data_IF_342123534576
#
_entry.id   IF_342123534576
#
_cell.length_a   1.000
_cell.length_b   1.000
_cell.length_c   1.000
_cell.angle_alpha   90.00
_cell.angle_beta   90.00
_cell.angle_gamma   90.00
#
_symmetry.space_group_name_H-M   'P 1'
#
loop_
_entity.id
_entity.type
_entity.pdbx_description
1 polymer ?
#
# COMPACT_ATOMS: atom_id res chain seq x y z
N UNK A 1 -11.56 -5.39 -14.91
CA UNK A 1 -10.17 -5.88 -14.98
C UNK A 1 -10.18 -6.69 -13.94
N UNK A 2 -9.92 -8.32 -14.49
CA UNK A 2 -9.59 -8.55 -13.22
C UNK A 2 -8.46 -8.69 -12.37
N UNK A 3 -8.44 -8.70 -10.99
CA UNK A 3 -7.66 -8.91 -10.34
C UNK A 3 -6.16 -9.89 -10.64
N UNK A 4 -5.34 -9.32 -11.39
CA UNK A 4 -4.40 -10.32 -11.84
C UNK A 4 -3.64 -11.16 -10.48
N UNK A 5 -3.99 -12.17 -11.22
CA UNK A 5 -4.21 -13.91 -9.44
C UNK A 5 -3.55 -13.29 -8.84
N UNK A 6 -3.97 -13.02 -6.99
CA UNK A 6 -3.14 -13.29 -6.16
C UNK A 6 -2.65 -14.53 -5.82
N UNK A 7 -2.73 -15.35 -6.36
CA UNK A 7 -2.96 -17.13 -6.58
C UNK A 7 -1.49 -17.55 -7.32
N UNK A 8 -0.58 -17.18 -6.66
CA UNK A 8 0.70 -18.04 -6.92
C UNK A 8 1.00 -19.54 -6.23
N UNK A 9 1.93 -20.58 -6.95
CA UNK A 9 1.67 -21.80 -6.34
C UNK A 9 2.81 -22.00 -5.72
N UNK A 10 3.34 -22.02 -4.75
CA UNK A 10 4.35 -22.73 -4.07
C UNK A 10 5.37 -23.41 -4.59
N UNK A 11 6.44 -23.55 -4.42
CA UNK A 11 7.08 -24.50 -6.07
C UNK A 11 7.71 -23.73 -6.93
N UNK A 12 7.18 -23.17 -7.23
CA UNK A 12 7.13 -22.57 -8.75
C UNK A 12 8.09 -21.74 -8.60
N UNK A 13 8.44 -21.40 -9.65
CA UNK A 13 9.94 -20.96 -10.37
C UNK A 13 9.22 -19.68 -11.73
N UNK A 14 9.05 -18.08 -11.05
CA UNK A 14 8.85 -17.11 -11.64
C UNK A 14 9.47 -16.71 -12.54
N UNK A 15 9.82 -15.65 -14.02
CA UNK A 15 10.66 -15.52 -14.34
C UNK A 15 10.23 -13.76 -14.67
N UNK A 16 9.20 -13.30 -13.97
CA UNK A 16 9.13 -11.66 -14.17
C UNK A 16 9.66 -11.26 -12.63
N UNK A 17 10.82 -10.15 -12.82
CA UNK A 17 11.00 -9.68 -11.45
C UNK A 17 9.95 -8.91 -11.01
N UNK A 18 9.06 -8.35 -11.71
CA UNK A 18 8.08 -7.20 -11.11
C UNK A 18 6.68 -8.15 -10.34
N UNK A 19 6.97 -9.34 -10.34
CA UNK A 19 5.84 -10.13 -10.52
C UNK A 19 6.26 -10.09 -8.38
N UNK A 20 7.88 -10.41 -8.47
CA UNK A 20 8.17 -10.61 -7.15
C UNK A 20 9.50 -9.83 -6.74
N UNK A 21 8.83 -8.03 -7.32
CA UNK A 21 10.03 -7.58 -6.33
C UNK A 21 10.85 -6.81 -6.47
N UNK A 22 11.46 -7.37 -8.12
CA UNK A 22 12.39 -7.61 -7.95
C UNK A 22 13.80 -8.12 -7.54
N UNK A 23 15.01 -7.73 -7.55
CA UNK A 23 15.97 -8.14 -7.00
C UNK A 23 16.76 -9.61 -8.06
N UNK A 24 16.08 -10.33 -8.58
CA UNK A 24 16.80 -11.81 -9.44
C UNK A 24 15.94 -11.67 -10.41
N UNK A 25 16.50 -11.92 -11.75
CA UNK A 25 15.83 -12.21 -12.93
C UNK A 25 14.72 -13.59 -12.35
N UNK A 26 14.64 -14.76 -11.89
CA UNK A 26 13.86 -15.43 -11.35
C UNK A 26 14.01 -15.58 -10.00
N UNK A 27 12.92 -16.28 -9.32
CA UNK A 27 12.65 -16.60 -8.38
C UNK A 27 11.87 -18.32 -7.68
N UNK A 28 11.72 -19.31 -6.80
CA UNK A 28 11.35 -19.79 -6.73
C UNK A 28 10.38 -19.25 -5.71
N UNK A 29 8.73 -19.41 -5.53
CA UNK A 29 7.93 -19.51 -4.51
C UNK A 29 8.23 -20.35 -2.82
N UNK A 30 8.76 -20.28 -1.77
CA UNK A 30 8.83 -20.83 -0.83
C UNK A 30 7.48 -21.12 0.23
N UNK A 31 6.93 -19.75 0.49
CA UNK A 31 5.96 -19.63 1.52
C UNK A 31 4.86 -18.66 1.05
N UNK A 32 3.78 -19.04 0.95
CA UNK A 32 2.81 -17.97 1.12
C UNK A 32 1.59 -17.80 2.33
N UNK A 33 1.46 -16.66 2.87
CA UNK A 33 0.02 -16.73 3.84
C UNK A 33 -0.04 -15.58 3.30
N UNK A 34 -1.73 -16.02 3.50
CA UNK A 34 -3.19 -14.99 3.50
C UNK A 34 -3.08 -13.92 4.68
N UNK A 35 -3.13 -12.60 4.56
CA UNK A 35 -2.98 -11.67 5.47
C UNK A 35 -3.99 -10.54 5.07
N UNK A 36 -4.49 -9.37 6.42
CA UNK A 36 -4.93 -7.98 5.78
C UNK A 36 -4.44 -6.86 6.70
N UNK A 37 -3.89 -5.79 6.03
CA UNK A 37 -3.20 -4.85 5.76
C UNK A 37 -4.52 -3.59 5.30
N UNK A 38 -4.90 -2.84 6.81
CA UNK A 38 -5.65 -1.46 6.69
C UNK A 38 -7.09 -2.29 5.78
N UNK A 39 -7.67 -3.59 5.87
CA UNK A 39 -8.46 -3.76 6.14
C UNK A 39 -8.94 -4.37 4.70
N UNK A 40 -7.53 -4.42 3.95
CA UNK A 40 -7.58 -4.88 2.14
C UNK A 40 -6.45 -6.41 2.40
N UNK A 41 -7.91 -7.24 1.17
CA UNK A 41 -6.88 -8.67 1.39
C UNK A 41 -4.94 -8.10 0.98
N UNK A 42 -4.22 -9.14 1.79
CA UNK A 42 -3.17 -8.88 1.52
C UNK A 42 -2.25 -10.58 1.62
N UNK A 43 -1.35 -10.62 0.30
CA UNK A 43 -0.24 -11.82 1.05
C UNK A 43 0.94 -11.87 1.14
N UNK A 44 1.53 -12.71 1.63
CA UNK A 44 3.12 -12.84 1.62
C UNK A 44 3.59 -13.61 0.88
N UNK A 45 4.84 -13.55 0.48
CA UNK A 45 5.14 -14.78 -0.25
C UNK A 45 6.40 -14.64 -0.13
N UNK A 46 7.42 -15.59 0.08
CA UNK A 46 8.63 -16.06 0.12
C UNK A 46 9.14 -16.29 -0.92
N UNK A 47 10.37 -15.74 -1.63
CA UNK A 47 11.01 -15.82 -2.52
C UNK A 47 12.50 -16.36 -2.24
N UNK A 48 12.95 -17.31 -3.12
CA UNK A 48 14.31 -17.90 -3.21
C UNK A 48 15.31 -17.72 -4.55
N UNK A 49 16.08 -16.91 -4.68
CA UNK A 49 16.84 -16.72 -5.92
C UNK A 49 17.85 -18.18 -6.04
N UNK A 50 17.26 -18.88 -7.42
CA UNK A 50 17.87 -19.99 -7.84
C UNK A 50 19.52 -20.33 -7.61
N UNK A 51 20.37 -18.89 -8.05
CA UNK A 51 21.79 -18.65 -8.31
C UNK A 51 22.49 -18.17 -7.27
N UNK A 52 21.84 -17.71 -6.35
CA UNK A 52 22.36 -17.07 -5.04
C UNK A 52 21.91 -17.15 -3.57
N UNK A 53 21.08 -18.42 -4.09
CA UNK A 53 20.17 -18.60 -2.50
C UNK A 53 19.89 -17.30 -1.62
N UNK A 54 19.83 -16.13 -2.10
CA UNK A 54 19.49 -15.07 -1.33
C UNK A 54 17.77 -15.52 -1.40
N UNK A 55 17.43 -14.89 0.05
CA UNK A 55 15.57 -15.21 0.54
C UNK A 55 15.14 -13.63 0.68
N UNK A 56 13.98 -13.32 0.28
CA UNK A 56 13.55 -12.40 0.40
C UNK A 56 11.57 -12.16 0.56
N UNK A 57 11.65 -11.46 1.41
CA UNK A 57 9.77 -11.78 1.06
C UNK A 57 8.94 -10.40 0.79
N UNK A 58 7.85 -10.77 -0.09
CA UNK A 58 6.56 -9.68 -0.44
C UNK A 58 5.82 -9.83 0.09
N UNK A 59 4.90 -8.45 0.64
CA UNK A 59 3.48 -8.40 0.81
C UNK A 59 3.23 -8.18 -0.14
N UNK A 60 1.60 -8.53 -1.07
CA UNK A 60 1.35 -8.04 -2.03
C UNK A 60 -0.38 -7.05 -1.81
N UNK A 61 -0.66 -5.86 -1.46
CA UNK A 61 -1.85 -6.07 -1.24
C UNK A 61 -2.82 -5.29 -2.34
N UNK A 62 -3.90 -5.86 -2.64
CA UNK A 62 -5.29 -5.61 -3.61
C UNK A 62 -6.08 -4.36 -2.85
N UNK A 63 -5.56 -3.20 -4.20
CA UNK A 63 -6.40 -1.94 -3.66
C UNK A 63 -7.53 -1.72 -4.07
N UNK A 64 -8.89 -0.70 -3.32
CA UNK A 64 -9.81 -0.84 -4.35
C UNK A 64 -9.66 -0.22 -5.64
N UNK A 65 -9.15 0.80 -6.38
CA UNK A 65 -8.81 1.91 -7.09
C UNK A 65 -8.04 1.60 -7.81
N UNK A 66 -7.78 2.00 -8.97
CA UNK A 66 -6.34 2.14 -9.68
C UNK A 66 -5.30 3.03 -9.42
N UNK A 67 -3.93 2.97 -9.34
CA UNK A 67 -3.29 3.92 -8.93
C UNK A 67 -2.25 4.09 -9.71
N UNK A 68 -1.66 5.44 -9.70
CA UNK A 68 -0.35 5.76 -10.64
C UNK A 68 0.64 4.88 -10.34
N UNK A 69 1.35 4.47 -11.39
CA UNK A 69 2.18 3.55 -11.47
C UNK A 69 3.65 4.54 -10.57
N UNK A 70 4.12 4.15 -9.42
CA UNK A 70 5.83 4.80 -8.69
C UNK A 70 5.84 3.64 -8.16
N UNK A 71 7.02 3.60 -8.44
CA UNK A 71 8.01 2.81 -7.59
C UNK A 71 9.17 3.41 -6.53
N UNK A 72 8.98 3.29 -5.71
CA UNK A 72 10.58 3.81 -4.80
C UNK A 72 11.20 2.52 -4.37
N UNK A 73 12.27 2.58 -5.02
CA UNK A 73 13.86 1.44 -4.46
C UNK A 73 14.89 2.15 -3.08
N UNK A 74 14.98 0.90 -2.40
CA UNK A 74 16.56 1.45 -1.98
C UNK A 74 17.31 1.65 -2.29
N UNK A 75 18.27 2.54 -2.68
CA UNK A 75 19.41 2.97 -3.41
C UNK A 75 20.13 1.77 -3.07
N UNK A 76 20.86 0.71 -2.26
CA UNK A 76 21.21 -0.62 -2.22
C UNK A 76 20.71 -1.38 -3.12
N UNK A 77 19.60 -1.70 -3.94
CA UNK A 77 18.80 -1.87 -4.61
C UNK A 77 19.30 -2.10 -6.35
N UNK A 78 20.15 -0.31 -6.44
CA UNK A 78 20.58 -0.30 -7.76
C UNK A 78 21.35 -1.54 -8.31
N UNK A 79 20.43 -1.37 -9.72
CA UNK A 79 21.44 -2.68 -10.62
C UNK A 79 21.24 -3.69 -10.69
N UNK A 80 20.28 -4.16 -9.44
CA UNK A 80 19.68 -5.72 -9.55
C UNK A 80 18.60 -6.00 -10.52
N UNK A 81 17.86 -6.96 -10.93
CA UNK A 81 17.12 -7.40 -11.87
C UNK A 81 16.14 -6.53 -11.50
N UNK A 82 15.28 -5.99 -12.43
CA UNK A 82 13.65 -5.51 -11.88
C UNK A 82 13.96 -3.75 -11.39
N UNK A 83 15.34 -3.89 -11.06
CA UNK A 83 15.28 -2.16 -10.37
C UNK A 83 16.10 -1.34 -11.15
N UNK A 84 15.24 -0.02 -11.85
CA UNK A 84 15.50 1.14 -12.81
C UNK A 84 16.58 1.48 -12.62
N UNK A 85 17.81 1.08 -13.80
CA UNK A 85 19.02 2.24 -13.69
C UNK A 85 18.19 3.46 -13.55
N UNK A 86 18.80 4.88 -12.53
CA UNK A 86 18.18 5.81 -12.48
C UNK A 86 18.52 6.28 -13.76
N UNK A 87 16.79 7.04 -14.46
CA UNK A 87 17.29 7.31 -16.03
C UNK A 87 15.53 7.38 -16.41
N UNK A 88 15.58 8.82 -16.89
CA UNK A 88 14.18 9.66 -17.21
C UNK A 88 13.02 9.70 -16.89
N UNK A 89 12.97 8.67 -15.72
CA UNK A 89 11.70 8.54 -14.59
C UNK A 89 11.96 9.07 -13.43
N UNK A 90 13.14 9.27 -12.97
CA UNK A 90 13.43 9.99 -11.67
C UNK A 90 12.93 11.14 -11.30
N UNK A 91 11.87 10.87 -10.04
CA UNK A 91 11.01 12.02 -9.53
C UNK A 91 11.40 12.26 -8.18
N UNK A 92 12.22 13.56 -7.45
CA UNK A 92 12.48 13.80 -6.36
C UNK A 92 11.49 13.79 -5.39
N UNK A 93 11.58 13.67 -4.14
CA UNK A 93 10.75 13.82 -3.21
C UNK A 93 10.94 15.10 -2.53
N UNK A 94 11.97 15.97 -2.89
CA UNK A 94 12.48 17.07 -2.14
C UNK A 94 12.88 17.28 -0.73
N UNK A 95 12.84 15.86 0.14
CA UNK A 95 13.39 15.77 1.21
C UNK A 95 14.48 15.34 1.07
N UNK A 96 15.59 15.93 1.37
CA UNK A 96 17.30 15.19 1.76
C UNK A 96 17.71 14.17 2.15
N UNK A 97 17.06 13.56 3.10
CA UNK A 97 17.27 12.26 3.82
C UNK A 97 16.78 11.63 3.32
N UNK A 98 15.48 11.60 2.79
CA UNK A 98 14.83 10.70 1.84
C UNK A 98 15.38 10.04 0.53
N UNK A 99 15.94 11.17 -0.06
CA UNK A 99 16.33 10.80 -1.87
C UNK A 99 17.74 10.65 -1.59
N UNK A 100 18.85 10.88 -0.34
CA UNK A 100 19.75 9.97 0.03
C UNK A 100 19.61 8.39 0.10
N UNK A 101 18.67 7.78 0.37
CA UNK A 101 18.36 6.65 0.65
C UNK A 101 17.46 6.00 -0.26
N UNK A 102 16.66 6.63 -1.48
CA UNK A 102 16.03 6.04 -2.14
C UNK A 102 16.08 6.48 -3.45
N UNK A 103 15.57 5.72 -4.41
CA UNK A 103 15.00 6.73 -5.87
C UNK A 103 13.67 6.16 -6.15
N UNK A 104 13.13 6.99 -6.40
CA UNK A 104 11.81 6.81 -6.93
C UNK A 104 11.77 6.93 -8.45
N UNK A 105 11.07 6.19 -8.66
CA UNK A 105 10.80 6.23 -10.50
C UNK A 105 8.92 5.95 -10.35
N UNK A 106 8.67 7.01 -11.78
CA UNK A 106 7.10 6.96 -12.26
C UNK A 106 6.77 7.80 -13.24
N UNK A 107 5.58 7.07 -14.25
CA UNK A 107 5.49 7.16 -15.60
C UNK A 107 5.31 8.43 -15.66
N UNK A 108 4.60 9.35 -14.37
CA UNK A 108 3.90 10.50 -14.52
C UNK A 108 4.32 11.17 -13.43
N UNK A 109 5.47 12.16 -12.93
CA UNK A 109 6.23 12.52 -11.75
C UNK A 109 4.95 13.63 -11.46
N UNK A 110 3.67 14.22 -11.98
CA UNK A 110 2.66 14.88 -11.27
C UNK A 110 1.82 14.08 -10.25
N UNK A 111 1.98 13.08 -10.87
CA UNK A 111 0.60 11.59 -10.03
C UNK A 111 1.59 11.66 -8.85
N UNK A 112 3.06 10.74 -9.01
CA UNK A 112 4.14 10.30 -8.61
C UNK A 112 3.99 11.55 -6.96
N UNK A 113 3.95 12.82 -7.29
CA UNK A 113 4.92 13.73 -6.61
C UNK A 113 3.28 13.54 -4.90
N UNK A 114 1.99 13.33 -5.64
CA UNK A 114 0.93 13.12 -4.91
C UNK A 114 1.01 11.95 -4.19
N UNK A 115 1.68 10.70 -4.66
CA UNK A 115 1.64 9.91 -3.87
C UNK A 115 2.91 10.02 -2.93
N UNK A 116 3.90 10.72 -3.52
CA UNK A 116 5.20 10.60 -2.58
C UNK A 116 5.05 11.95 -1.58
N UNK A 117 4.10 11.28 -0.26
CA UNK A 117 3.93 12.17 0.71
C UNK A 117 5.05 12.51 1.21
N UNK A 118 5.01 13.93 2.87
CA UNK A 118 5.90 13.81 3.52
C UNK A 118 6.08 12.66 4.52
N UNK A 119 4.54 12.19 5.27
CA UNK A 119 4.34 11.14 5.94
C UNK A 119 5.02 9.91 4.95
N UNK A 120 4.84 9.70 3.72
CA UNK A 120 4.98 8.19 3.36
C UNK A 120 6.72 8.43 3.24
N UNK A 121 7.52 9.37 3.07
CA UNK A 121 8.70 9.58 2.98
C UNK A 121 8.77 9.27 4.45
N UNK A 122 8.66 9.59 5.96
CA UNK A 122 8.97 9.29 7.07
C UNK A 122 8.94 7.79 7.58
N UNK A 123 7.50 7.21 7.24
CA UNK A 123 7.28 5.89 6.91
C UNK A 123 8.23 4.79 6.50
N UNK A 124 8.93 5.30 5.22
CA UNK A 124 9.91 4.45 4.77
C UNK A 124 11.30 4.62 5.62
N UNK A 125 11.58 5.84 5.67
CA UNK A 125 12.86 6.16 6.57
C UNK A 125 12.82 5.26 7.77
N UNK A 126 11.71 5.38 8.28
CA UNK A 126 11.70 4.75 9.95
C UNK A 126 11.45 3.24 9.97
N UNK A 127 11.01 2.83 8.66
CA UNK A 127 10.82 1.22 8.76
C UNK A 127 11.37 0.80 7.10
N UNK A 128 12.65 0.83 6.93
CA UNK A 128 13.32 0.79 5.54
C UNK A 128 13.17 -0.64 4.59
N UNK A 129 12.79 -0.93 3.61
CA UNK A 129 12.30 -1.75 2.73
C UNK A 129 13.17 -1.95 1.28
N UNK A 130 13.04 -2.80 0.49
CA UNK A 130 14.24 -2.82 -0.01
C UNK A 130 13.40 -1.90 -1.60
N UNK A 131 11.82 -2.13 -1.41
CA UNK A 131 11.09 -1.54 -2.76
C UNK A 131 9.55 -1.81 -2.17
N UNK A 132 9.16 -0.42 -2.66
CA UNK A 132 7.65 -0.25 -2.39
C UNK A 132 7.50 0.08 -3.67
N UNK A 133 6.07 -0.51 -4.63
CA UNK A 133 5.40 -0.06 -5.90
C UNK A 133 4.19 0.06 -5.84
N UNK A 134 3.51 0.77 -6.36
CA UNK A 134 1.85 1.07 -7.01
C UNK A 134 1.82 0.44 -8.07
N UNK A 135 1.01 -0.31 -8.65
CA UNK A 135 0.53 -0.29 -9.79
C UNK A 135 -0.51 -0.52 -10.27
N UNK A 136 -1.14 0.04 -11.07
CA UNK A 136 -3.18 -0.36 -11.29
C UNK A 136 -3.64 -0.37 -9.47
N UNK A 137 -4.24 -1.52 -9.12
CA UNK A 137 -4.88 -1.77 -8.35
C UNK A 137 -3.95 -2.92 -6.86
N UNK A 138 -2.50 -2.74 -7.02
CA UNK A 138 -1.54 -3.54 -6.28
C UNK A 138 -0.65 -2.56 -5.56
N UNK A 139 -0.71 -2.36 -4.24
CA UNK A 139 0.61 -2.26 -3.73
C UNK A 139 1.47 -3.61 -3.25
N UNK A 140 2.62 -2.99 -3.53
CA UNK A 140 3.84 -4.39 -3.41
C UNK A 140 4.96 -4.22 -2.53
N UNK A 141 4.76 -4.59 -1.28
CA UNK A 141 6.31 -4.33 -0.77
C UNK A 141 7.15 -5.58 -0.78
N UNK A 142 8.46 -5.09 -0.85
CA UNK A 142 9.30 -5.94 -0.94
C UNK A 142 10.55 -5.57 0.13
N UNK A 143 10.79 -6.80 1.24
CA UNK A 143 11.80 -6.65 2.42
C UNK A 143 13.29 -6.80 1.43
N UNK A 144 14.32 -6.61 2.14
CA UNK A 144 15.66 -6.59 1.84
C UNK A 144 15.92 -8.37 2.07
N UNK A 145 16.89 -8.65 1.59
CA UNK A 145 17.57 -9.95 1.16
C UNK A 145 17.54 -10.54 2.78
N UNK A 146 18.04 -11.84 2.97
CA UNK A 146 17.82 -12.30 4.29
C UNK A 146 16.63 -12.91 5.04
N UNK A 147 15.23 -11.86 4.66
CA UNK A 147 13.87 -12.27 5.26
C UNK A 147 12.95 -13.75 4.59
N UNK A 148 12.57 -14.39 5.82
CA UNK A 148 11.62 -15.14 5.50
C UNK A 148 10.59 -14.79 6.03
N UNK A 149 9.52 -15.03 5.43
CA UNK A 149 7.82 -15.12 6.03
C UNK A 149 7.57 -15.52 7.25
N UNK A 150 8.29 -15.56 8.31
CA UNK A 150 7.88 -15.85 9.94
C UNK A 150 6.79 -14.84 9.93
N UNK A 151 5.92 -15.36 11.44
CA UNK A 151 4.75 -14.19 11.78
C UNK A 151 5.51 -13.23 12.01
N UNK A 152 6.83 -12.71 12.52
CA UNK A 152 7.61 -11.39 12.80
C UNK A 152 7.23 -10.94 11.99
N UNK A 153 7.64 -10.95 10.68
CA UNK A 153 7.95 -10.38 9.32
C UNK A 153 6.42 -10.06 8.26
N UNK A 154 5.44 -11.51 8.29
CA UNK A 154 4.44 -11.12 8.35
C UNK A 154 3.85 -9.62 8.86
N UNK A 155 3.47 -9.94 10.69
CA UNK A 155 2.59 -8.49 11.07
C UNK A 155 3.86 -7.21 10.92
N UNK A 156 4.97 -7.51 10.85
CA UNK A 156 5.78 -6.37 10.41
C UNK A 156 5.35 -5.67 9.37
N UNK A 157 5.18 -6.26 7.39
CA UNK A 157 4.49 -6.12 6.67
C UNK A 157 3.07 -5.70 6.68
N UNK A 158 2.21 -6.02 7.26
CA UNK A 158 1.03 -5.58 7.34
C UNK A 158 1.00 -4.46 8.31
N UNK A 159 2.06 -4.03 9.21
CA UNK A 159 1.71 -2.97 10.07
C UNK A 159 1.95 -2.30 8.99
N UNK A 160 3.34 -2.14 8.54
CA UNK A 160 4.22 -1.04 7.70
C UNK A 160 3.19 -0.85 6.28
N UNK A 161 2.64 -2.01 5.61
CA UNK A 161 0.87 -1.67 4.88
C UNK A 161 0.18 -0.81 4.81
N UNK A 162 -0.05 -0.65 6.33
CA UNK A 162 -1.49 -0.32 7.00
C UNK A 162 -0.59 1.18 7.56
N UNK A 163 0.24 1.64 7.51
CA UNK A 163 0.82 2.85 7.61
C UNK A 163 0.82 3.34 6.42
N UNK A 164 1.47 3.07 5.02
CA UNK A 164 1.82 3.47 3.95
C UNK A 164 0.29 3.87 3.57
N UNK A 165 -0.67 3.06 3.75
CA UNK A 165 -2.27 3.67 3.24
C UNK A 165 -2.94 4.58 3.95
N UNK A 166 -2.75 4.50 5.09
CA UNK A 166 -2.58 5.75 6.26
C UNK A 166 -2.39 7.26 5.33
N UNK A 167 -0.84 7.09 5.12
CA UNK A 167 -0.35 8.45 5.00
C UNK A 167 -0.51 8.82 2.91
N UNK A 168 -0.75 8.06 2.31
CA UNK A 168 -0.99 8.05 1.26
C UNK A 168 -2.82 8.11 0.53
N UNK A 169 -2.55 9.51 0.17
CA UNK A 169 -4.75 10.03 0.12
C UNK A 169 -4.77 9.51 -1.28
N UNK A 170 -4.36 8.94 -1.73
CA UNK A 170 -4.68 8.37 -3.27
C UNK A 170 -6.02 6.90 -2.96
N UNK A 171 -5.59 6.22 -1.88
CA UNK A 171 -6.77 5.23 -1.71
C UNK A 171 -7.29 5.76 -0.28
N UNK A 172 -8.03 6.54 -0.06
CA UNK A 172 -8.77 7.03 0.94
C UNK A 172 -9.77 7.57 -0.01
N UNK A 173 -9.43 8.76 -0.98
CA UNK A 173 -10.17 9.13 -2.32
C UNK A 173 -10.11 8.88 -2.97
N UNK A 174 -11.70 8.22 -3.56
CA UNK A 174 -11.46 8.28 -4.62
C UNK A 174 -10.72 9.38 -5.32
N UNK A 175 -9.87 8.91 -6.54
CA UNK A 175 -9.18 9.85 -7.61
C UNK A 175 -9.98 9.86 -8.82
N UNK A 176 -10.94 9.96 -9.02
CA UNK A 176 -11.96 10.16 -10.10
C UNK A 176 -11.46 11.73 -10.73
N UNK A 177 -10.39 11.21 -11.78
CA UNK A 177 -10.12 12.18 -12.27
C UNK A 177 -11.21 12.63 -13.54
N UNK A 178 -12.22 12.42 -13.28
CA UNK A 178 -13.56 12.89 -14.10
C UNK A 178 -14.53 13.48 -13.12
N UNK A 179 -14.26 14.10 -12.06
CA UNK A 179 -15.36 14.83 -11.23
C UNK A 179 -14.89 16.37 -11.38
N UNK A 180 -15.42 17.55 -11.90
CA UNK A 180 -15.13 18.69 -11.50
C UNK A 180 -15.06 19.39 -10.10
N UNK A 181 -15.12 20.44 -10.13
CA UNK A 181 -14.51 21.03 -8.93
C UNK A 181 -15.59 21.14 -7.56
N UNK A 182 -16.28 19.85 -7.16
CA UNK A 182 -16.98 20.47 -5.91
C UNK A 182 -17.48 19.04 -5.51
N UNK A 183 -16.50 17.88 -5.44
CA UNK A 183 -17.78 16.81 -4.39
C UNK A 183 -16.44 16.66 -3.39
N UNK A 184 -16.54 16.54 -2.20
CA UNK A 184 -15.94 16.71 -1.22
C UNK A 184 -15.74 15.11 -0.83
N UNK A 185 -14.47 14.41 -0.14
CA UNK A 185 -14.26 13.58 0.03
C UNK A 185 -15.34 12.89 -0.04
N UNK A 186 -15.75 11.86 -0.17
CA UNK A 186 -16.33 10.66 0.21
C UNK A 186 -15.26 9.65 1.14
N UNK A 187 -15.54 9.82 2.22
CA UNK A 187 -14.59 8.69 3.60
C UNK A 187 -15.86 7.45 3.19
N UNK A 188 -15.02 6.31 3.42
CA UNK A 188 -15.61 5.03 3.60
C UNK A 188 -16.61 5.11 4.21
N UNK A 189 -17.78 4.12 3.88
CA UNK A 189 -18.93 3.72 4.45
C UNK A 189 -18.44 3.02 6.07
N UNK A 190 -19.46 4.41 7.02
CA UNK A 190 -19.08 3.41 8.72
C UNK A 190 -18.90 1.95 8.73
N UNK A 191 -18.09 1.89 9.55
CA UNK A 191 -17.56 0.28 9.88
C UNK A 191 -16.29 -0.21 9.83
N UNK A 192 -15.44 0.40 8.62
CA UNK A 192 -13.89 0.14 8.44
C UNK A 192 -13.00 0.85 9.11
N UNK A 193 -13.33 1.53 9.78
CA UNK A 193 -12.35 2.31 10.35
C UNK A 193 -11.78 1.22 12.14
N UNK A 194 -10.81 1.27 11.90
CA UNK A 194 -9.96 0.73 13.29
C UNK A 194 -10.74 1.21 14.76
N UNK A 195 -10.58 0.43 15.82
CA UNK A 195 -11.21 0.93 16.60
C UNK A 195 -11.04 2.02 17.61
N UNK A 196 -10.14 2.96 16.70
CA UNK A 196 -10.45 4.60 17.73
C UNK A 196 -10.90 5.35 16.23
N UNK A 197 -12.67 5.78 16.65
CA UNK A 197 -13.34 6.59 16.07
C UNK A 197 -13.20 8.12 16.49
N UNK A 198 -12.70 9.25 15.69
CA UNK A 198 -12.65 10.61 16.33
C UNK A 198 -14.12 10.82 16.91
N UNK A 199 -14.63 11.04 17.88
CA UNK A 199 -15.87 11.51 18.62
C UNK A 199 -16.73 13.01 17.80
N UNK A 200 -17.55 12.69 17.11
CA UNK A 200 -18.18 13.71 16.49
C UNK A 200 -18.98 14.75 17.64
N UNK A 201 -18.05 16.00 17.74
CA UNK A 201 -18.36 17.25 18.32
C UNK A 201 -19.52 17.50 17.14
N UNK A 202 -20.69 17.38 18.06
CA UNK A 202 -21.71 17.86 17.57
C UNK A 202 -21.92 19.24 17.12
N UNK A 203 -22.57 19.38 15.68
CA UNK A 203 -22.95 20.60 14.92
C UNK A 203 -24.50 20.63 15.46
N UNK A 204 -24.88 21.59 16.32
CA UNK A 204 -26.14 21.83 16.99
C UNK A 204 -27.21 22.57 16.17
N UNK A 205 -28.24 21.56 16.13
CA UNK A 205 -29.65 22.45 15.74
C UNK A 205 -30.09 22.85 14.42
N UNK A 206 -30.44 22.19 13.45
CA UNK A 206 -31.27 22.66 12.40
C UNK A 206 -32.84 22.04 13.02
N UNK A 207 -33.84 22.10 13.72
CA UNK A 207 -34.96 21.34 13.95
C UNK A 207 -35.60 21.61 12.42
N UNK A 208 -36.43 20.50 12.48
CA UNK A 208 -37.98 20.25 11.79
C UNK A 208 -38.72 18.95 11.88
N UNK A 209 -39.63 19.24 12.41
CA UNK A 209 -40.85 18.58 13.07
C UNK A 209 -41.09 17.42 12.13
N UNK A 210 -42.05 16.16 13.33
CA UNK A 210 -43.07 16.16 13.26
C UNK A 210 -43.32 14.64 13.09
N UNK A 211 -43.89 13.95 13.69
CA UNK A 211 -44.09 11.96 13.65
C UNK A 211 -43.46 11.71 14.53
N UNK A 212 -44.38 11.10 15.34
CA UNK A 212 -45.51 10.32 15.90
C UNK A 212 -45.64 10.76 17.19
N UNK A 213 -46.84 11.05 17.53
CA UNK A 213 -47.77 10.46 19.11
C UNK A 213 -48.24 9.43 19.34
N UNK A 214 -48.43 9.04 20.27
CA UNK A 214 -49.20 7.82 21.46
C UNK A 214 -48.77 6.85 22.39
N UNK A 215 -49.29 6.48 22.98
CA UNK A 215 -49.82 7.56 24.24
C UNK A 215 -49.31 6.84 25.67
N UNK A 216 -49.64 7.97 26.52
CA UNK A 216 -49.32 7.46 28.14
C UNK A 216 -49.94 6.13 28.69
N UNK A 217 -49.21 5.31 29.38
CA UNK A 217 -50.04 4.32 30.27
C UNK A 217 -49.71 4.50 31.73
N UNK A 218 -50.37 4.99 32.56
CA UNK A 218 -50.43 5.34 33.59
C UNK A 218 -50.12 3.91 34.91
N UNK A 219 -49.76 3.94 35.93
CA UNK A 219 -49.45 3.26 36.69
C UNK A 219 -48.45 1.78 37.44
N UNK A 220 -47.57 1.94 38.39
CA UNK A 220 -48.09 2.22 40.10
C UNK A 220 -47.39 3.32 40.66
#
# INVERSE_FOLDING_TARGET
MPVARLSRFVGTTLIDPVAFGGGSERARVGVRVQTVAHGYLGVVEDYVAPNTGAVWSTLTVGLPCCVPAMTVDHRSAQGLPGVPVAGGHAVRAGQASFDEHYLVAARDPLAAANLLSGGLCEVLLRQPVQRLSFEGSRLLVRTFDGFNATPEVVNWLDWLAAEVLAVTPAFVTRVTAAAGPTVAPQTFPPGLYGPEEPEDTRSEGLGLAGLFSFPARRRA
#
